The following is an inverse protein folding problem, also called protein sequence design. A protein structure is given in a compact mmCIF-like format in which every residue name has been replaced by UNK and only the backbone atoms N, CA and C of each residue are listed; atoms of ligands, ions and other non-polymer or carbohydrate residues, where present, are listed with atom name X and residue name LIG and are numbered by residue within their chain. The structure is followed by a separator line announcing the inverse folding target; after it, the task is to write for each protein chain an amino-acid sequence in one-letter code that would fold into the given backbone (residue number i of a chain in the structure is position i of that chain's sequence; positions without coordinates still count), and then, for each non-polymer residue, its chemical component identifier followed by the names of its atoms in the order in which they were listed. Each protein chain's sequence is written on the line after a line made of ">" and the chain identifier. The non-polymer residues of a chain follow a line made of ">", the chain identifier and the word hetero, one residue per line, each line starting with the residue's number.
data_IF_415720385421
#
_entry.id   IF_415720385421
#
_cell.length_a   1.000
_cell.length_b   1.000
_cell.length_c   1.000
_cell.angle_alpha   90.00
_cell.angle_beta   90.00
_cell.angle_gamma   90.00
#
_symmetry.space_group_name_H-M   'P 1'
#
loop_
_entity.id
_entity.type
_entity.pdbx_description
1 polymer ?
#
# COMPACT_ATOMS: atom_id res chain seq x y z
N UNK A 1 -6.20 -18.93 -3.45
CA UNK A 1 -4.68 -17.71 -3.13
C UNK A 1 -4.71 -16.17 -3.98
N UNK A 2 -4.89 -15.24 -2.92
CA UNK A 2 -5.11 -14.07 -3.54
C UNK A 2 -3.45 -13.17 -3.54
N UNK A 3 -3.06 -12.53 -4.36
CA UNK A 3 -2.14 -12.00 -4.13
C UNK A 3 -2.27 -10.19 -4.41
N UNK A 4 -1.85 -9.66 -3.68
CA UNK A 4 -2.03 -7.79 -3.75
C UNK A 4 -0.35 -7.57 -4.19
N UNK A 5 -0.36 -7.20 -5.40
CA UNK A 5 0.98 -6.42 -5.74
C UNK A 5 1.16 -4.94 -4.99
N UNK A 6 2.00 -4.32 -4.25
CA UNK A 6 2.11 -3.14 -3.98
C UNK A 6 3.42 -2.40 -5.04
N UNK A 7 3.06 -1.45 -5.69
CA UNK A 7 4.24 -0.58 -6.63
C UNK A 7 3.54 1.08 -6.61
N UNK A 8 5.16 1.80 -6.23
CA UNK A 8 4.85 2.92 -6.20
C UNK A 8 5.13 3.56 -7.48
N UNK A 9 4.15 4.66 -7.78
CA UNK A 9 4.17 5.40 -8.71
C UNK A 9 5.17 6.00 -9.06
N UNK A 10 6.02 6.37 -8.32
CA UNK A 10 7.28 7.30 -8.33
C UNK A 10 8.24 7.23 -7.04
N UNK A 11 9.41 7.53 -6.98
CA UNK A 11 10.21 7.42 -6.11
C UNK A 11 9.37 8.17 -4.36
N UNK A 12 9.91 7.41 -3.79
CA UNK A 12 9.93 7.93 -2.56
C UNK A 12 7.72 7.93 -1.87
N UNK A 13 7.50 7.41 -2.66
CA UNK A 13 6.01 7.35 -2.50
C UNK A 13 5.55 6.47 -0.79
N UNK A 14 6.70 5.83 -0.46
CA UNK A 14 6.11 5.14 1.16
C UNK A 14 5.20 4.07 0.34
N UNK A 15 5.52 2.86 -0.55
CA UNK A 15 4.93 1.85 -1.06
C UNK A 15 5.30 0.72 -0.07
N UNK A 16 7.10 0.13 0.44
CA UNK A 16 7.13 -0.18 1.45
C UNK A 16 6.92 0.11 2.57
N UNK A 17 6.61 1.11 3.06
CA UNK A 17 5.63 1.41 4.44
C UNK A 17 4.29 1.07 4.07
N UNK A 18 3.85 1.63 3.58
CA UNK A 18 2.28 1.19 3.41
C UNK A 18 2.03 -0.62 3.20
N UNK A 19 2.78 -1.11 2.95
CA UNK A 19 2.73 -2.71 2.26
C UNK A 19 3.35 -3.19 3.89
N UNK A 20 4.33 -2.86 4.72
CA UNK A 20 4.72 -3.09 5.78
C UNK A 20 3.60 -2.82 7.12
N UNK A 21 2.55 -1.76 6.85
CA UNK A 21 1.51 -1.06 7.42
C UNK A 21 0.67 -2.22 7.27
N UNK A 22 0.23 -2.66 6.38
CA UNK A 22 -0.72 -3.70 5.77
C UNK A 22 -0.99 -4.88 6.11
N UNK A 23 0.76 -5.48 6.51
CA UNK A 23 0.40 -6.60 7.15
C UNK A 23 0.46 -6.85 8.77
N UNK A 24 0.63 -5.51 9.29
CA UNK A 24 0.84 -5.67 10.49
C UNK A 24 -0.54 -5.25 11.12
N UNK A 25 -1.45 -4.06 10.39
CA UNK A 25 -3.23 -4.36 10.71
C UNK A 25 -3.89 -5.51 10.57
N UNK A 26 -3.07 -6.60 9.37
CA UNK A 26 -4.06 -7.88 9.42
C UNK A 26 -3.41 -8.49 10.75
N UNK A 27 -2.46 -8.09 10.86
CA UNK A 27 -1.78 -9.08 12.61
C UNK A 27 -2.44 -8.48 13.41
N UNK A 28 -2.49 -7.56 13.58
CA UNK A 28 -3.18 -6.47 14.94
C UNK A 28 -5.35 -6.96 14.84
N UNK A 29 -5.26 -7.41 13.84
CA UNK A 29 -6.61 -7.41 13.85
C UNK A 29 -7.24 -9.11 13.76
N UNK A 30 -5.97 -9.78 14.30
CA UNK A 30 -6.55 -11.66 14.14
C UNK A 30 -6.42 -11.98 12.79
N UNK A 31 -6.38 -10.98 11.36
CA UNK A 31 -6.58 -11.57 10.33
C UNK A 31 -5.31 -13.03 10.21
N UNK A 32 -5.47 -13.86 9.12
CA UNK A 32 -4.23 -14.35 8.48
C UNK A 32 -3.33 -13.37 7.83
N UNK A 33 -1.92 -13.57 8.08
CA UNK A 33 -1.11 -12.44 7.86
C UNK A 33 -0.52 -13.30 6.20
N UNK A 34 -0.61 -12.55 4.80
CA UNK A 34 -0.13 -13.02 3.90
C UNK A 34 1.27 -13.53 4.20
N UNK A 35 2.01 -14.60 2.94
CA UNK A 35 3.26 -14.26 2.58
C UNK A 35 3.93 -12.83 2.05
N UNK A 36 5.55 -12.32 2.63
CA UNK A 36 5.81 -11.46 1.86
C UNK A 36 6.90 -11.95 1.11
N UNK A 37 6.82 -10.93 -0.28
CA UNK A 37 7.34 -11.36 -1.38
C UNK A 37 7.92 -9.86 -1.65
N UNK A 38 9.21 -9.22 -1.95
CA UNK A 38 9.65 -8.17 -1.96
C UNK A 38 10.85 -7.27 -2.61
N UNK A 39 10.61 -6.91 -3.39
CA UNK A 39 11.77 -6.72 -4.12
C UNK A 39 13.20 -6.17 -3.35
N UNK A 40 13.05 -5.84 -2.67
CA UNK A 40 14.35 -5.39 -1.42
C UNK A 40 13.87 -6.48 -0.05
N UNK A 41 13.71 -7.38 0.30
CA UNK A 41 13.43 -7.90 1.27
C UNK A 41 14.25 -7.26 2.90
N UNK A 42 15.67 -7.04 2.15
CA UNK A 42 16.18 -6.31 3.83
C UNK A 42 15.52 -5.27 4.06
N UNK A 43 15.62 -4.39 3.17
CA UNK A 43 14.78 -3.09 3.25
C UNK A 43 13.28 -3.21 4.04
N UNK A 44 12.64 -4.01 3.33
CA UNK A 44 11.44 -4.72 3.74
C UNK A 44 10.87 -5.16 5.31
N UNK A 45 12.10 -6.14 5.82
CA UNK A 45 12.09 -6.43 7.01
C UNK A 45 12.05 -5.50 7.82
N UNK A 46 13.28 -4.93 7.94
CA UNK A 46 13.41 -3.62 8.72
C UNK A 46 12.48 -2.64 8.67
N UNK A 47 11.95 -2.65 8.15
CA UNK A 47 10.48 -1.05 7.53
C UNK A 47 9.16 -2.44 8.60
N UNK A 48 9.39 -3.00 8.22
CA UNK A 48 8.07 -3.89 9.19
C UNK A 48 8.79 -4.01 10.99
N UNK A 49 9.66 -4.20 11.12
CA UNK A 49 9.79 -4.99 12.23
C UNK A 49 9.23 -6.05 13.29
N UNK A 50 8.58 -6.12 14.45
CA UNK A 50 7.95 -7.45 14.64
C UNK A 50 6.86 -7.55 14.58
N UNK A 51 6.66 -8.89 14.31
CA UNK A 51 4.84 -9.41 14.22
C UNK A 51 4.79 -9.28 15.73
N UNK A 52 3.24 -9.53 16.03
CA UNK A 52 2.75 -10.17 17.58
C UNK A 52 2.70 -11.27 17.14
N UNK A 53 3.18 -11.76 18.23
CA UNK A 53 3.16 -13.58 19.04
C UNK A 53 2.33 -13.98 18.65
N UNK A 54 1.09 -13.53 18.25
CA UNK A 54 -0.29 -13.67 17.92
C UNK A 54 -0.54 -13.90 16.54
N UNK A 55 0.09 -13.75 15.90
CA UNK A 55 0.36 -13.66 13.82
C UNK A 55 -0.11 -15.13 13.53
N UNK A 56 -1.28 -15.09 12.77
CA UNK A 56 -0.89 -16.43 11.98
C UNK A 56 -0.78 -16.52 10.53
N UNK A 57 0.26 -16.90 10.04
CA UNK A 57 0.42 -17.43 8.22
C UNK A 57 -0.67 -17.63 7.68
N UNK A 58 -0.45 -16.89 6.50
CA UNK A 58 -2.12 -17.43 5.58
C UNK A 58 -1.60 -17.73 4.62
N UNK A 59 -2.63 -18.23 3.57
CA UNK A 59 -1.96 -19.00 2.19
C UNK A 59 -1.94 -17.89 0.87
N UNK A 60 -1.86 -16.35 1.22
CA UNK A 60 -2.49 -15.22 0.22
C UNK A 60 -1.06 -14.60 0.72
N UNK A 61 -1.17 -13.13 -0.45
CA UNK A 61 0.77 -12.75 -1.24
C UNK A 61 0.74 -11.57 -0.82
N UNK A 62 1.41 -11.05 -0.39
CA UNK A 62 2.00 -9.67 -0.26
C UNK A 62 2.84 -9.48 -1.02
N UNK A 63 2.93 -8.59 -2.09
CA UNK A 63 4.06 -8.34 -2.88
C UNK A 63 4.55 -7.03 -3.03
N UNK A 64 5.70 -6.42 -2.24
CA UNK A 64 6.17 -4.86 -2.16
C UNK A 64 7.02 -5.24 -3.50
N UNK A 65 6.90 -4.69 -4.90
CA UNK A 65 7.46 -5.07 -6.05
C UNK A 65 8.22 -3.56 -6.19
N UNK A 66 8.34 -2.55 -5.28
CA UNK A 66 8.87 -1.29 -5.58
C UNK A 66 8.52 -0.33 -6.67
N UNK A 67 9.17 0.12 -7.20
CA UNK A 67 8.42 1.32 -8.36
C UNK A 67 7.53 0.60 -9.50
N UNK A 68 6.74 1.56 -10.41
CA UNK A 68 5.93 1.25 -11.41
C UNK A 68 6.70 0.73 -12.74
N UNK A 69 6.22 -0.23 -13.34
CA UNK A 69 6.54 -0.82 -14.46
C UNK A 69 5.79 -1.40 -15.31
N UNK A 70 5.13 -1.59 -16.42
CA UNK A 70 4.29 -1.73 -17.14
C UNK A 70 4.12 -3.30 -16.58
N UNK A 71 5.34 -4.30 -17.19
CA UNK A 71 5.23 -5.53 -16.64
C UNK A 71 5.03 -6.19 -15.41
N UNK A 72 5.53 -5.20 -14.40
CA UNK A 72 5.08 -5.70 -13.07
C UNK A 72 3.55 -5.37 -12.62
N UNK A 73 3.09 -4.38 -13.18
CA UNK A 73 1.37 -3.89 -13.90
C UNK A 73 1.02 -5.70 -14.01
N UNK A 74 1.37 -5.85 -15.10
CA UNK A 74 0.65 -6.88 -16.16
C UNK A 74 0.49 -8.17 -15.40
N UNK A 75 1.53 -8.34 -14.59
CA UNK A 75 1.98 -9.97 -14.02
C UNK A 75 1.09 -9.65 -12.52
N UNK A 76 1.16 -8.43 -11.84
CA UNK A 76 0.42 -8.21 -10.59
C UNK A 76 -1.03 -8.55 -10.96
N UNK A 77 -1.81 -7.83 -11.94
CA UNK A 77 -2.97 -8.17 -12.56
C UNK A 77 -3.79 -9.42 -13.21
N UNK A 78 -2.44 -9.87 -13.36
CA UNK A 78 -2.80 -11.62 -14.03
C UNK A 78 -2.91 -12.46 -12.75
N UNK A 79 -2.17 -12.12 -11.73
CA UNK A 79 -2.32 -13.03 -10.16
C UNK A 79 -3.31 -12.49 -9.31
N UNK A 80 -4.01 -11.31 -9.41
CA UNK A 80 -4.39 -11.20 -8.20
C UNK A 80 -5.05 -9.40 -8.05
N UNK A 81 -4.65 -8.36 -7.27
CA UNK A 81 -5.36 -6.97 -7.22
C UNK A 81 -3.95 -6.22 -7.29
N UNK A 82 -4.03 -5.03 -7.51
CA UNK A 82 -2.98 -3.75 -7.73
C UNK A 82 -2.80 -2.53 -6.57
N UNK A 83 -1.94 -2.37 -6.08
CA UNK A 83 -2.04 -0.95 -5.27
C UNK A 83 -1.32 -0.56 -5.81
N UNK A 84 -1.69 0.54 -6.40
CA UNK A 84 -0.42 1.79 -6.92
C UNK A 84 -0.32 2.89 -5.45
N UNK A 85 0.59 3.03 -5.21
CA UNK A 85 1.25 4.43 -4.11
C UNK A 85 1.77 5.27 -5.10
N UNK A 86 1.01 6.56 -4.61
CA UNK A 86 1.20 7.54 -4.72
C UNK A 86 1.47 8.82 -3.99
N UNK A 87 2.28 9.75 -4.29
CA UNK A 87 2.71 11.04 -2.91
C UNK A 87 1.61 12.13 -3.58
N UNK A 88 1.11 12.57 -2.38
CA UNK A 88 -0.01 13.93 -2.35
C UNK A 88 0.77 15.09 -2.52
N UNK A 89 2.23 15.49 -3.64
CA UNK A 89 2.54 16.28 -4.16
C UNK A 89 2.21 16.69 -5.71
N UNK A 90 2.22 17.87 -6.34
CA UNK A 90 1.59 17.87 -7.68
C UNK A 90 2.27 16.31 -8.97
N UNK A 91 3.90 16.73 -8.59
CA UNK A 91 4.40 15.34 -9.41
C UNK A 91 3.92 14.02 -8.81
N UNK A 92 3.56 13.76 -7.53
CA UNK A 92 3.45 12.33 -7.39
C UNK A 92 1.22 12.22 -7.70
N UNK A 93 1.12 13.06 -7.83
CA UNK A 93 -0.49 12.77 -8.46
C UNK A 93 -0.29 12.74 -10.09
N UNK A 94 0.20 13.53 -10.59
CA UNK A 94 0.65 12.94 -11.85
C UNK A 94 1.26 11.71 -12.28
N UNK A 95 2.08 11.01 -11.13
CA UNK A 95 3.00 9.78 -11.89
C UNK A 95 1.70 9.11 -11.29
N UNK A 96 1.25 9.10 -10.66
CA UNK A 96 -0.25 8.63 -10.52
C UNK A 96 -1.17 7.96 -11.62
N UNK A 97 -1.63 9.20 -11.68
CA UNK A 97 -2.69 9.62 -13.20
C UNK A 97 -2.01 8.73 -14.25
N UNK A 98 -1.03 8.95 -14.47
CA UNK A 98 0.11 8.70 -15.64
C UNK A 98 -0.11 7.03 -15.55
N UNK A 99 0.18 6.27 -14.45
CA UNK A 99 0.20 5.23 -13.99
C UNK A 99 -1.30 4.36 -13.92
N UNK A 100 -2.25 4.74 -13.82
CA UNK A 100 -3.57 4.37 -14.47
C UNK A 100 -4.06 4.05 -15.22
N UNK A 101 -3.55 5.52 -16.39
CA UNK A 101 -3.85 5.67 -17.88
C UNK A 101 -3.43 4.38 -18.63
N UNK A 102 -2.00 4.04 -18.10
CA UNK A 102 -1.18 3.30 -18.37
C UNK A 102 -2.17 2.06 -18.19
N UNK A 103 -2.50 1.68 -17.49
CA UNK A 103 -3.12 0.32 -16.80
C UNK A 103 -4.79 0.16 -17.88
N UNK A 104 -5.65 1.62 -17.55
CA UNK A 104 -6.56 1.68 -18.64
C UNK A 104 -6.31 1.36 -19.62
N UNK A 105 -5.17 1.57 -20.27
CA UNK A 105 -5.16 1.42 -21.96
C UNK A 105 -4.68 0.10 -22.41
N UNK A 106 -4.25 -0.66 -21.38
CA UNK A 106 -3.76 -1.88 -21.37
C UNK A 106 -4.82 -3.19 -20.95
N UNK A 107 -5.77 -2.77 -20.03
CA UNK A 107 -6.61 -3.70 -19.58
C UNK A 107 -7.39 -3.21 -19.35
N UNK A 108 -8.30 -2.17 -19.91
CA UNK A 108 -9.97 -1.41 -19.59
C UNK A 108 -10.09 -1.22 -18.68
N UNK A 109 -11.45 -1.25 -18.30
CA UNK A 109 -12.27 -1.00 -16.67
C UNK A 109 -11.85 -2.23 -15.79
N UNK A 110 -11.50 -3.37 -16.38
CA UNK A 110 -11.61 -4.46 -15.67
C UNK A 110 -10.01 -4.04 -14.82
N UNK A 111 -9.24 -3.94 -15.69
CA UNK A 111 -7.51 -3.72 -14.84
C UNK A 111 -7.99 -2.42 -13.88
N UNK A 112 -8.84 -1.49 -14.10
CA UNK A 112 -9.20 -0.66 -12.90
C UNK A 112 -9.87 -0.79 -11.73
N UNK A 113 -10.73 -2.00 -12.38
CA UNK A 113 -11.69 -2.21 -11.14
C UNK A 113 -10.92 -3.29 -9.82
N UNK A 114 -9.64 -3.91 -10.58
CA UNK A 114 -8.76 -4.63 -10.02
C UNK A 114 -7.51 -3.92 -9.36
N UNK A 115 -7.41 -2.37 -9.68
CA UNK A 115 -6.45 -1.17 -8.71
C UNK A 115 -6.93 -0.22 -7.81
N UNK A 116 -6.48 -0.66 -6.82
CA UNK A 116 -6.60 0.51 -5.84
C UNK A 116 -5.76 1.39 -6.21
N UNK A 117 -5.86 2.60 -6.12
CA UNK A 117 -5.02 3.89 -5.88
C UNK A 117 -5.03 4.44 -4.34
N UNK A 118 -3.76 4.76 -4.34
CA UNK A 118 -3.64 4.96 -2.55
C UNK A 118 -2.79 6.48 -2.66
N UNK A 119 -2.91 7.67 -1.87
CA UNK A 119 -1.96 8.69 -1.45
C UNK A 119 -1.74 8.43 -0.53
N UNK A 120 -0.29 8.27 -0.35
CA UNK A 120 0.81 8.34 1.22
C UNK A 120 1.62 9.43 1.24
N UNK A 121 1.31 10.21 2.27
CA UNK A 121 1.93 11.20 2.53
C UNK A 121 3.39 11.12 3.00
N UNK A 122 4.59 9.87 2.50
CA UNK A 122 5.63 9.60 3.22
C UNK A 122 6.20 11.03 4.07
N UNK A 123 6.46 12.06 2.69
CA UNK A 123 7.51 13.08 3.04
C UNK A 123 6.65 14.48 3.25
N UNK A 124 6.18 15.35 4.42
CA UNK A 124 5.62 16.07 4.84
C UNK A 124 4.29 16.66 4.46
N UNK A 125 3.54 17.78 4.37
CA UNK A 125 2.29 18.19 4.15
C UNK A 125 1.85 17.38 2.95
N UNK A 126 0.65 17.85 2.77
CA UNK A 126 -0.19 17.33 1.41
C UNK A 126 0.17 18.83 0.38
N UNK A 127 -0.09 18.56 -0.67
CA UNK A 127 -0.20 20.10 -1.39
C UNK A 127 -1.63 19.74 -1.25
N UNK A 128 -2.24 21.38 -1.30
CA UNK A 128 -3.85 21.15 -1.69
C UNK A 128 -3.95 21.18 -3.06
N UNK A 129 -3.52 20.43 -4.12
CA UNK A 129 -3.68 19.88 -5.36
C UNK A 129 -4.54 18.78 -5.24
N UNK A 130 -5.58 18.81 -6.01
CA UNK A 130 -6.88 17.44 -5.88
C UNK A 130 -6.57 16.55 -7.58
N UNK A 131 -6.28 15.66 -6.81
CA UNK A 131 -6.14 14.23 -8.24
C UNK A 131 -7.36 14.55 -9.10
N UNK A 132 -7.68 14.61 -10.40
CA UNK A 132 -8.36 14.39 -11.25
C UNK A 132 -9.23 12.93 -11.24
N UNK A 133 -8.77 11.99 -10.30
CA UNK A 133 -9.02 10.68 -10.07
C UNK A 133 -10.09 10.50 -8.93
N UNK A 134 -10.42 9.78 -8.66
CA UNK A 134 -11.32 9.29 -7.11
C UNK A 134 -10.04 8.21 -6.59
N UNK A 135 -9.77 9.09 -5.20
CA UNK A 135 -8.87 8.16 -4.80
C UNK A 135 -9.52 8.52 -3.34
N UNK A 136 -9.96 7.14 -2.79
CA UNK A 136 -10.08 6.89 -1.72
C UNK A 136 -9.82 6.72 -0.23
N UNK A 137 -8.43 6.14 -0.50
CA UNK A 137 -7.68 5.97 0.65
C UNK A 137 -6.29 7.12 0.50
N UNK A 138 -6.77 7.87 1.59
CA UNK A 138 -5.13 9.02 2.01
C UNK A 138 -4.55 8.50 3.28
N UNK A 139 -3.31 8.52 3.27
CA UNK A 139 -2.66 7.73 4.70
C UNK A 139 -1.82 9.47 4.66
N UNK A 140 -2.45 10.31 5.75
CA UNK A 140 -2.13 11.55 5.99
C UNK A 140 -0.34 11.51 6.70
N UNK A 141 -0.07 12.80 6.72
CA UNK A 141 1.69 12.36 7.10
C UNK A 141 1.86 12.38 8.60
N UNK A 142 2.10 11.24 9.16
CA UNK A 142 3.01 10.91 10.06
C UNK A 142 4.41 11.17 10.87
N UNK A 143 4.64 11.79 11.57
CA UNK A 143 6.54 11.84 11.89
C UNK A 143 6.84 10.57 12.32
N UNK A 144 5.71 10.36 13.05
CA UNK A 144 5.81 8.52 13.46
C UNK A 144 6.41 7.50 12.42
N UNK A 145 5.88 7.52 11.24
CA UNK A 145 5.96 6.78 10.01
C UNK A 145 7.37 7.51 9.01
N UNK A 146 8.29 8.04 9.59
CA UNK A 146 9.46 9.07 9.24
C UNK A 146 10.43 7.57 8.64
N UNK A 147 11.37 7.81 7.70
CA UNK A 147 12.44 7.13 6.95
C UNK A 147 13.04 6.39 8.30
N UNK A 148 13.45 5.20 8.13
CA UNK A 148 14.43 4.44 8.89
C UNK A 148 13.88 3.52 9.76
N UNK A 149 12.56 4.26 10.35
CA UNK A 149 11.85 3.40 11.55
C UNK A 149 11.25 2.58 11.70
N UNK A 150 11.23 1.29 12.18
CA UNK A 150 10.19 0.03 12.42
C UNK A 150 8.93 0.79 12.14
N UNK A 151 7.95 -0.26 11.25
CA UNK A 151 6.87 0.46 11.60
C UNK A 151 5.94 -0.17 12.76
N UNK A 152 6.16 -1.21 12.97
CA UNK A 152 5.58 -1.94 14.11
C UNK A 152 5.77 -1.26 15.53
N UNK A 153 6.89 -0.20 15.31
CA UNK A 153 7.27 0.53 16.75
C UNK A 153 6.45 1.98 16.54
N UNK A 154 6.28 2.28 15.10
CA UNK A 154 5.53 3.37 15.36
C UNK A 154 3.84 3.58 15.18
N UNK A 155 3.65 2.40 15.21
CA UNK A 155 1.85 2.22 15.06
C UNK A 155 1.42 2.54 16.13
N UNK A 156 1.62 1.90 17.64
CA UNK A 156 1.03 2.38 18.49
C UNK A 156 1.31 4.12 19.11
N UNK A 157 2.30 5.01 18.45
CA UNK A 157 2.40 6.43 18.35
C UNK A 157 1.45 7.31 17.29
N UNK A 158 1.19 6.48 15.84
CA UNK A 158 0.35 6.72 15.25
C UNK A 158 -0.69 7.88 15.58
N UNK A 159 -0.89 9.43 15.28
CA UNK A 159 -1.55 10.72 14.98
C UNK A 159 -2.59 10.10 15.22
N UNK A 160 -3.98 10.17 16.01
CA UNK A 160 -5.41 9.91 15.32
C UNK A 160 -5.97 10.14 14.30
N UNK A 161 -5.28 11.07 13.47
CA UNK A 161 -5.79 11.20 11.92
C UNK A 161 -5.13 10.00 11.16
N UNK A 162 -4.10 9.30 11.09
CA UNK A 162 -3.54 8.36 10.41
C UNK A 162 -4.07 7.38 10.87
N UNK A 163 -4.14 6.86 12.29
CA UNK A 163 -5.06 5.58 12.85
C UNK A 163 -6.50 5.65 11.98
N UNK A 164 -7.03 6.87 12.13
CA UNK A 164 -8.23 6.86 11.41
C UNK A 164 -8.55 6.65 9.68
N UNK A 165 -7.59 7.00 9.44
CA UNK A 165 -7.33 7.03 7.99
C UNK A 165 -7.11 5.04 7.65
N UNK A 166 -6.06 4.33 8.43
CA UNK A 166 -5.58 3.44 8.63
C UNK A 166 -6.35 1.98 8.56
N UNK A 167 -7.41 2.30 9.85
CA UNK A 167 -8.35 1.87 10.19
C UNK A 167 -9.61 1.92 9.41
N UNK A 168 -10.19 2.82 8.86
CA UNK A 168 -11.48 3.46 8.66
C UNK A 168 -11.62 3.50 6.67
N UNK A 169 -10.50 3.51 6.42
CA UNK A 169 -10.37 3.52 4.93
C UNK A 169 -9.65 2.39 4.40
N UNK A 170 -8.15 2.18 5.24
CA UNK A 170 -7.64 0.82 4.17
C UNK A 170 -7.74 -0.74 5.10
N UNK A 171 -7.91 -0.41 6.16
CA UNK A 171 -8.38 -2.26 6.69
C UNK A 171 -9.59 -2.33 6.11
N UNK A 172 -10.81 -2.15 6.03
CA UNK A 172 -11.87 -2.78 5.40
C UNK A 172 -11.57 -3.35 4.04
N UNK A 173 -10.73 -2.61 3.18
CA UNK A 173 -9.99 -2.94 2.09
C UNK A 173 -9.48 -4.21 1.90
N UNK A 174 -8.34 -4.25 3.01
CA UNK A 174 -7.41 -5.17 3.37
C UNK A 174 -8.22 -6.68 3.63
N UNK A 175 -9.05 -6.41 4.87
CA UNK A 175 -9.90 -7.38 5.25
C UNK A 175 -10.88 -7.97 3.74
N UNK A 176 -11.51 -7.01 2.96
CA UNK A 176 -12.38 -7.57 1.82
C UNK A 176 -11.68 -8.59 0.95
N UNK A 177 -10.24 -7.78 0.73
CA UNK A 177 -9.16 -8.70 -0.27
C UNK A 177 -8.49 -10.03 0.50
N UNK A 178 -8.03 -9.86 1.57
CA UNK A 178 -7.45 -11.27 2.82
C UNK A 178 -8.26 -11.88 3.22
N UNK A 179 -9.91 -11.34 3.54
CA UNK A 179 -10.52 -12.39 4.68
C UNK A 179 -11.44 -13.71 4.06
N UNK A 180 -11.25 -14.04 2.75
CA UNK A 180 -11.84 -14.62 1.64
C UNK A 180 -13.02 -15.22 2.72
N UNK A 181 -13.93 -15.18 2.71
CA UNK A 181 -15.48 -15.55 3.22
C UNK A 181 -15.16 -16.94 2.32
#
# INVERSE_FOLDING_TARGET
>A
MTSVTFLGAGGGTGTTTLAALSVLLLAENGARVPAVVAENSAAFDRRLGTLPAAARAGGNELVDGGGYRAGKASSALAQGRLVIVGAPTPQGISSLELALSDIASRFGGAGLERTQPVLVAAFGAPSGQTPGIDIRVRIPFDPSLAPGGRVSDALPALRGRTRAALRQQWLPWLLDVYGGR
#
